data_IF_943191122738
#
_entry.id   IF_943191122738
#
_cell.length_a   1.000
_cell.length_b   1.000
_cell.length_c   1.000
_cell.angle_alpha   90.00
_cell.angle_beta   90.00
_cell.angle_gamma   90.00
#
_symmetry.space_group_name_H-M   'P 1'
#
loop_
_entity.id
_entity.type
_entity.pdbx_description
1 polymer ?
#
# COMPACT_ATOMS: atom_id res chain seq x y z
N UNK A 1 4.51 -27.96 -16.84
CA UNK A 1 4.94 -27.17 -17.15
C UNK A 1 4.63 -26.42 -18.33
N UNK A 2 4.15 -26.63 -19.46
CA UNK A 2 3.61 -25.72 -20.64
C UNK A 2 2.56 -24.37 -20.44
N UNK A 3 1.65 -25.14 -20.01
CA UNK A 3 0.77 -24.19 -19.33
C UNK A 3 1.16 -23.05 -17.89
N UNK A 4 1.77 -23.30 -17.06
CA UNK A 4 2.56 -22.31 -15.96
C UNK A 4 2.86 -21.12 -16.87
N UNK A 5 4.03 -21.89 -18.06
CA UNK A 5 5.33 -21.06 -18.92
C UNK A 5 4.30 -20.17 -19.71
N UNK A 6 2.92 -20.38 -20.38
CA UNK A 6 2.49 -19.74 -21.26
C UNK A 6 1.44 -18.52 -20.15
N UNK A 7 1.28 -18.74 -18.90
CA UNK A 7 0.17 -17.87 -18.29
C UNK A 7 1.64 -16.89 -17.55
N UNK A 8 2.63 -17.48 -17.41
CA UNK A 8 3.67 -16.24 -16.92
C UNK A 8 4.10 -15.58 -18.33
N UNK A 9 4.22 -16.20 -19.30
CA UNK A 9 4.21 -15.70 -20.47
C UNK A 9 3.14 -13.95 -21.16
N UNK A 10 1.95 -14.81 -20.96
CA UNK A 10 1.22 -13.76 -20.77
C UNK A 10 1.01 -12.62 -20.04
N UNK A 11 1.44 -12.93 -18.62
CA UNK A 11 1.54 -12.38 -17.78
C UNK A 11 2.53 -11.18 -17.59
N UNK A 12 3.48 -11.21 -18.22
CA UNK A 12 4.86 -11.08 -18.36
C UNK A 12 4.44 -9.84 -20.17
N UNK A 13 3.54 -10.12 -20.83
CA UNK A 13 3.44 -9.38 -22.34
C UNK A 13 2.21 -8.58 -21.68
N UNK A 14 1.35 -9.18 -21.10
CA UNK A 14 0.27 -7.66 -20.43
C UNK A 14 0.97 -6.82 -19.45
N UNK A 15 1.87 -7.07 -18.64
CA UNK A 15 2.37 -6.29 -17.82
C UNK A 15 3.24 -5.54 -18.96
N UNK A 16 3.56 -5.81 -19.94
CA UNK A 16 5.12 -4.83 -20.39
C UNK A 16 4.18 -3.27 -21.33
N UNK A 17 2.75 -3.55 -21.00
CA UNK A 17 2.21 -2.10 -20.98
C UNK A 17 1.90 -1.29 -20.18
N UNK A 18 2.16 -1.61 -18.89
CA UNK A 18 2.89 -1.09 -17.97
C UNK A 18 4.42 -0.56 -17.32
N UNK A 19 4.98 -1.63 -18.54
CA UNK A 19 6.34 -0.92 -18.16
C UNK A 19 6.57 0.67 -18.48
N UNK A 20 6.71 1.09 -19.69
CA UNK A 20 7.02 2.35 -19.85
C UNK A 20 6.24 3.54 -18.89
N UNK A 21 5.02 3.02 -18.06
CA UNK A 21 4.57 3.63 -16.97
C UNK A 21 5.52 3.79 -15.82
N UNK A 22 5.40 2.29 -15.75
CA UNK A 22 6.43 1.72 -14.22
C UNK A 22 7.88 2.42 -14.73
N UNK A 23 8.50 2.74 -15.74
CA UNK A 23 9.91 3.43 -15.88
C UNK A 23 9.64 4.82 -15.44
N UNK A 24 8.83 5.43 -16.33
CA UNK A 24 8.37 6.71 -15.79
C UNK A 24 8.17 7.18 -14.47
N UNK A 25 7.45 6.37 -13.66
CA UNK A 25 6.85 6.48 -12.59
C UNK A 25 8.25 6.50 -11.54
N UNK A 26 9.00 5.88 -11.99
CA UNK A 26 10.79 5.53 -11.14
C UNK A 26 11.79 6.15 -11.95
N UNK A 27 11.88 6.65 -12.92
CA UNK A 27 13.14 7.27 -13.44
C UNK A 27 12.66 9.36 -13.62
N UNK A 28 11.61 9.42 -13.99
CA UNK A 28 11.33 11.33 -14.31
C UNK A 28 11.11 11.53 -13.04
N UNK A 29 10.81 10.46 -11.59
CA UNK A 29 10.73 10.99 -10.15
C UNK A 29 9.82 11.87 -9.77
N UNK A 30 8.76 11.34 -10.20
CA UNK A 30 7.26 12.42 -10.21
C UNK A 30 7.30 13.15 -9.22
N UNK A 31 7.58 13.92 -10.11
CA UNK A 31 7.75 15.38 -9.75
C UNK A 31 6.25 16.08 -9.74
N UNK A 32 5.63 16.49 -8.52
CA UNK A 32 4.42 16.86 -7.75
C UNK A 32 3.76 17.28 -8.94
N UNK A 33 4.08 17.83 -9.56
CA UNK A 33 3.74 19.11 -10.99
C UNK A 33 3.04 17.84 -12.00
N UNK A 34 3.64 16.74 -12.37
CA UNK A 34 3.50 16.04 -13.30
C UNK A 34 2.38 14.80 -12.99
N UNK A 35 2.29 14.28 -11.56
CA UNK A 35 1.49 13.95 -10.96
C UNK A 35 -0.09 14.36 -10.69
N UNK A 36 -0.18 15.86 -10.26
CA UNK A 36 -1.27 16.52 -10.55
C UNK A 36 -2.05 16.45 -11.37
N UNK A 37 -0.94 16.92 -12.56
CA UNK A 37 -1.44 17.02 -14.06
C UNK A 37 -2.05 16.05 -14.55
N UNK A 38 -1.86 14.44 -14.58
CA UNK A 38 -1.89 13.52 -14.46
C UNK A 38 -3.33 13.04 -13.84
N UNK A 39 -3.76 13.50 -12.68
CA UNK A 39 -5.08 13.15 -11.90
C UNK A 39 -6.06 14.05 -11.93
N UNK A 40 -5.41 15.67 -12.31
CA UNK A 40 -6.96 16.05 -13.18
C UNK A 40 -7.19 16.09 -14.28
N UNK A 41 -6.06 15.99 -14.85
CA UNK A 41 -6.36 15.34 -16.27
C UNK A 41 -6.65 14.37 -17.08
N UNK A 42 -6.10 13.28 -16.34
CA UNK A 42 -6.98 11.99 -16.75
C UNK A 42 -7.81 11.77 -16.97
N UNK A 43 -8.62 10.92 -17.78
CA UNK A 43 -9.78 10.08 -18.19
C UNK A 43 -10.10 8.95 -16.38
N UNK A 44 -11.41 8.91 -16.10
CA UNK A 44 -11.64 7.70 -15.38
C UNK A 44 -11.52 6.70 -15.80
N UNK A 45 -12.04 6.43 -16.59
CA UNK A 45 -11.82 5.16 -17.62
C UNK A 45 -10.19 4.27 -17.34
N UNK A 46 -9.42 5.11 -18.29
CA UNK A 46 -7.98 4.46 -18.06
C UNK A 46 -7.41 4.80 -17.10
N UNK A 47 -7.71 5.55 -16.15
CA UNK A 47 -7.07 5.35 -15.00
C UNK A 47 -7.59 4.38 -13.87
N UNK A 48 -8.99 3.66 -14.07
CA UNK A 48 -9.30 2.56 -13.53
C UNK A 48 -8.85 1.42 -13.95
N UNK A 49 -8.63 1.15 -15.57
CA UNK A 49 -8.38 0.29 -16.37
C UNK A 49 -6.88 -0.01 -15.76
N UNK A 50 -5.97 1.21 -15.85
CA UNK A 50 -4.35 1.11 -14.93
C UNK A 50 -4.32 0.29 -13.30
N UNK A 51 -5.23 0.67 -12.81
CA UNK A 51 -5.57 0.62 -11.72
C UNK A 51 -6.04 -0.92 -11.63
N UNK A 52 -7.20 -1.58 -12.40
CA UNK A 52 -7.18 -2.81 -12.60
C UNK A 52 -6.23 -3.65 -13.18
N UNK A 53 -5.11 -3.10 -13.81
CA UNK A 53 -4.11 -3.73 -14.18
C UNK A 53 -2.96 -4.03 -13.40
N UNK A 54 -3.14 -2.82 -12.41
CA UNK A 54 -2.09 -3.10 -11.39
C UNK A 54 -2.38 -4.40 -10.35
N UNK A 55 -3.73 -4.12 -9.69
CA UNK A 55 -4.42 -4.76 -9.12
C UNK A 55 -4.38 -6.23 -9.27
N UNK A 56 -4.38 -6.75 -10.74
CA UNK A 56 -4.42 -8.22 -11.13
C UNK A 56 -2.77 -9.06 -11.19
N UNK A 57 -1.73 -7.88 -11.73
CA UNK A 57 -0.50 -7.81 -11.17
C UNK A 57 -0.05 -8.59 -9.62
N UNK A 58 -0.60 -7.54 -8.53
CA UNK A 58 -0.60 -7.41 -7.68
C UNK A 58 -0.91 -9.05 -7.29
N UNK A 59 -2.31 -9.34 -7.61
CA UNK A 59 -2.73 -11.12 -7.30
C UNK A 59 -2.51 -11.94 -7.92
N UNK A 60 -1.60 -11.92 -9.09
CA UNK A 60 -0.96 -12.68 -9.81
C UNK A 60 0.42 -13.02 -8.82
N UNK A 61 1.53 -11.96 -8.43
CA UNK A 61 2.40 -12.04 -7.78
C UNK A 61 2.37 -12.95 -6.12
N UNK A 62 0.88 -12.56 -5.88
CA UNK A 62 0.42 -13.28 -4.39
C UNK A 62 0.60 -14.61 -4.78
N UNK A 63 -0.72 -15.10 -5.44
CA UNK A 63 -0.62 -16.20 -5.89
C UNK A 63 0.38 -16.92 -5.87
N UNK A 64 1.44 -16.66 -6.44
CA UNK A 64 2.72 -17.45 -6.72
C UNK A 64 4.08 -17.05 -5.94
N UNK A 65 3.63 -16.25 -4.89
CA UNK A 65 4.84 -16.16 -4.06
C UNK A 65 4.90 -15.82 -2.34
N UNK A 66 3.41 -15.98 -2.48
CA UNK A 66 3.00 -16.02 -0.65
C UNK A 66 2.43 -17.39 -0.31
N UNK A 67 3.13 -18.31 0.20
CA UNK A 67 2.71 -19.43 0.49
C UNK A 67 1.81 -19.81 1.07
N UNK A 68 1.10 -19.07 2.11
CA UNK A 68 -0.21 -18.68 3.35
C UNK A 68 -1.50 -18.57 1.94
N UNK A 69 -1.26 -17.52 1.11
CA UNK A 69 -2.06 -17.13 0.12
C UNK A 69 -2.20 -18.47 -0.94
N UNK A 70 -1.57 -18.95 -1.50
CA UNK A 70 -1.30 -19.97 -2.32
C UNK A 70 -2.23 -21.20 -1.75
N UNK A 71 -1.84 -21.97 -0.31
CA UNK A 71 -2.36 -22.52 0.49
C UNK A 71 -4.35 -22.33 0.76
N UNK A 72 -4.42 -20.98 1.11
CA UNK A 72 -5.87 -20.37 1.24
C UNK A 72 -6.42 -20.54 -0.12
N UNK A 73 -6.38 -20.37 -1.05
CA UNK A 73 -6.95 -20.72 -2.35
C UNK A 73 -7.27 -21.97 -2.65
N UNK A 74 -6.23 -22.76 -2.30
CA UNK A 74 -5.85 -24.33 -2.36
C UNK A 74 -7.04 -24.76 -1.77
N UNK A 75 -7.37 -24.59 -0.44
CA UNK A 75 -8.30 -24.50 0.57
C UNK A 75 -10.11 -24.30 0.39
N UNK A 76 -9.89 -23.11 -0.44
CA UNK A 76 -11.40 -22.53 -1.09
C UNK A 76 -11.56 -23.49 -2.86
N UNK A 77 -11.03 -24.48 -2.77
CA UNK A 77 -11.11 -25.01 -4.20
C UNK A 77 -10.87 -23.90 -5.37
N UNK A 78 -9.92 -23.50 -5.21
CA UNK A 78 -9.76 -22.68 -6.57
C UNK A 78 -8.33 -23.53 -7.01
N UNK A 79 -8.37 -23.55 -8.29
CA UNK A 79 -7.81 -24.17 -8.88
C UNK A 79 -6.29 -23.38 -9.35
N UNK A 80 -5.75 -23.00 -8.57
CA UNK A 80 -4.39 -22.25 -8.73
C UNK A 80 -3.43 -22.07 -9.74
N UNK A 81 -3.24 -23.45 -10.15
CA UNK A 81 -2.32 -23.59 -11.02
C UNK A 81 -2.70 -23.56 -12.64
N UNK A 82 -4.20 -23.21 -12.53
CA UNK A 82 -5.30 -22.43 -13.83
C UNK A 82 -5.28 -21.53 -13.85
N UNK A 83 -5.19 -21.20 -12.85
CA UNK A 83 -5.29 -19.35 -13.18
C UNK A 83 -4.59 -18.61 -13.88
N UNK A 84 -5.13 -17.84 -14.54
CA UNK A 84 -4.17 -16.48 -15.36
C UNK A 84 -4.62 -15.40 -14.98
N UNK A 85 -3.13 -14.30 -15.15
CA UNK A 85 -3.40 -12.85 -14.44
C UNK A 85 -4.38 -12.22 -14.99
N UNK A 86 -4.70 -12.12 -16.60
CA UNK A 86 -5.88 -12.04 -16.79
C UNK A 86 -7.21 -12.10 -16.39
N UNK A 87 -8.07 -10.94 -15.69
CA UNK A 87 -9.79 -11.39 -15.10
C UNK A 87 -9.22 -12.34 -13.60
N UNK A 88 -8.08 -12.22 -13.06
CA UNK A 88 -7.77 -13.55 -12.19
C UNK A 88 -8.40 -12.62 -10.86
N UNK A 89 -8.69 -11.31 -10.82
CA UNK A 89 -9.74 -10.52 -9.54
C UNK A 89 -10.86 -11.20 -9.42
N UNK A 90 -11.46 -11.43 -10.46
CA UNK A 90 -12.81 -12.00 -10.22
C UNK A 90 -13.00 -13.95 -10.29
N UNK A 91 -11.74 -14.12 -9.84
CA UNK A 91 -11.59 -15.32 -9.65
C UNK A 91 -11.39 -15.95 -8.10
N UNK A 92 -10.82 -14.68 -7.30
CA UNK A 92 -10.13 -14.89 -5.89
C UNK A 92 -11.34 -14.47 -5.32
N UNK A 93 -11.70 -15.49 -3.94
CA UNK A 93 -12.33 -15.18 -2.66
C UNK A 93 -11.81 -14.11 -1.89
N UNK A 94 -12.84 -13.16 -1.33
CA UNK A 94 -12.44 -12.44 -0.15
C UNK A 94 -11.88 -12.60 0.86
N UNK A 95 -10.63 -12.15 1.51
CA UNK A 95 -10.10 -12.52 2.59
C UNK A 95 -10.57 -12.14 4.18
N UNK A 96 -10.90 -12.62 5.16
CA UNK A 96 -10.54 -12.07 6.27
C UNK A 96 -9.62 -12.27 7.13
N UNK A 97 -9.62 -11.83 8.90
CA UNK A 97 -8.80 -11.67 9.63
C UNK A 97 -9.18 -13.58 10.14
N UNK A 98 -10.28 -13.83 10.02
CA UNK A 98 -10.12 -15.57 10.85
C UNK A 98 -10.16 -16.37 9.60
N UNK A 99 -10.83 -16.27 8.36
CA UNK A 99 -10.25 -17.28 7.21
C UNK A 99 -8.51 -17.39 6.67
N UNK A 100 -8.29 -16.23 7.01
CA UNK A 100 -6.87 -16.13 6.58
C UNK A 100 -5.56 -15.57 7.42
N UNK A 101 -5.96 -14.50 7.63
CA UNK A 101 -4.50 -13.98 9.15
C UNK A 101 -4.88 -14.89 10.24
N UNK A 102 -5.28 -15.33 10.92
CA UNK A 102 -5.39 -16.60 11.90
C UNK A 102 -4.83 -17.67 11.54
N UNK A 103 -5.42 -18.44 10.20
CA UNK A 103 -5.11 -19.54 9.62
C UNK A 103 -3.61 -19.89 8.99
N UNK A 104 -3.39 -18.60 8.76
CA UNK A 104 -2.11 -19.07 8.66
C UNK A 104 -0.84 -18.34 9.07
N UNK A 105 0.43 -18.65 9.50
CA UNK A 105 1.53 -18.07 10.09
C UNK A 105 2.14 -16.56 9.67
N UNK A 106 2.74 -15.64 9.99
CA UNK A 106 2.94 -14.53 10.01
C UNK A 106 4.01 -14.79 8.69
N UNK A 107 5.12 -15.71 8.92
CA UNK A 107 6.25 -15.80 7.59
C UNK A 107 4.98 -16.14 6.31
N UNK A 108 4.49 -17.44 6.34
CA UNK A 108 3.58 -17.44 5.46
C UNK A 108 2.64 -16.49 4.45
N UNK A 109 2.52 -15.36 5.27
CA UNK A 109 2.09 -14.39 4.63
C UNK A 109 2.79 -13.48 4.05
N UNK A 110 4.07 -13.58 4.21
CA UNK A 110 5.03 -12.99 3.69
C UNK A 110 5.37 -13.43 2.00
N UNK A 111 5.97 -12.85 1.50
CA UNK A 111 6.65 -12.86 0.25
C UNK A 111 7.95 -14.12 0.27
N UNK A 112 7.46 -15.52 -0.58
CA UNK A 112 8.71 -16.32 -0.76
C UNK A 112 8.85 -17.03 0.81
N UNK A 113 7.70 -16.86 1.74
CA UNK A 113 7.58 -17.06 2.96
C UNK A 113 8.83 -16.59 3.96
N UNK A 114 9.48 -15.36 3.38
CA UNK A 114 10.58 -15.00 4.39
C UNK A 114 9.94 -13.34 5.17
N UNK A 115 10.53 -12.85 6.87
CA UNK A 115 10.38 -11.79 6.75
C UNK A 115 11.58 -11.02 6.58
N UNK A 116 11.83 -10.10 5.40
CA UNK A 116 13.14 -9.18 5.28
C UNK A 116 13.73 -8.25 7.10
N UNK A 117 14.57 -8.93 7.79
CA UNK A 117 15.34 -8.22 9.17
C UNK A 117 15.52 -6.33 9.45
N UNK A 118 16.58 -6.26 8.22
CA UNK A 118 16.63 -4.98 8.26
C UNK A 118 15.48 -4.10 7.71
N UNK A 119 15.22 -3.09 8.54
CA UNK A 119 13.97 -2.21 7.72
C UNK A 119 12.81 -2.31 7.37
N UNK A 120 12.07 -3.36 8.70
CA UNK A 120 10.98 -3.80 8.91
C UNK A 120 10.44 -3.61 9.89
N UNK A 121 9.21 -3.13 9.95
CA UNK A 121 8.70 -2.47 10.93
C UNK A 121 7.52 -3.39 11.24
N UNK A 122 6.91 -3.26 12.41
CA UNK A 122 5.76 -4.06 12.97
C UNK A 122 4.39 -3.18 13.50
N UNK A 123 3.48 -2.43 12.60
CA UNK A 123 2.69 -1.78 12.95
C UNK A 123 1.14 -2.96 13.46
N UNK A 124 0.50 -1.78 14.35
CA UNK A 124 -0.95 -2.90 15.14
C UNK A 124 -1.99 -2.32 14.25
N UNK A 125 -3.29 -3.10 13.93
CA UNK A 125 -4.47 -2.63 13.63
C UNK A 125 -4.68 -1.96 15.06
N UNK A 126 -6.43 -1.14 14.62
CA UNK A 126 -6.82 -0.33 15.97
C UNK A 126 -7.37 -0.80 17.43
N UNK A 127 -7.50 -2.14 17.12
CA UNK A 127 -8.07 -3.42 18.30
C UNK A 127 -9.76 -3.51 18.40
N UNK A 128 -10.33 -2.62 17.52
CA UNK A 128 -12.09 -2.58 17.56
C UNK A 128 -12.79 -3.40 17.44
N UNK A 129 -11.65 -4.76 17.58
CA UNK A 129 -12.52 -6.09 17.80
C UNK A 129 -11.55 -7.05 18.24
N UNK A 130 -11.25 -6.53 19.09
CA UNK A 130 -10.56 -7.34 20.26
C UNK A 130 -8.92 -7.20 20.03
N UNK A 131 -8.40 -8.41 20.36
CA UNK A 131 -6.29 -8.01 20.09
C UNK A 131 -6.31 -7.67 18.72
N UNK A 132 -5.00 -6.45 19.34
CA UNK A 132 -5.08 -5.95 17.78
C UNK A 132 -4.10 -6.92 16.76
N UNK A 133 -4.15 -6.81 15.56
CA UNK A 133 -3.37 -7.72 14.81
C UNK A 133 -2.42 -7.03 14.44
N UNK A 134 -0.86 -7.93 14.29
CA UNK A 134 0.38 -7.50 13.76
C UNK A 134 0.73 -7.29 12.51
N UNK A 135 1.00 -6.44 11.52
CA UNK A 135 0.93 -5.95 10.26
C UNK A 135 3.01 -6.10 9.88
N UNK A 136 3.57 -6.65 9.15
CA UNK A 136 4.77 -6.71 8.79
C UNK A 136 4.81 -5.67 7.73
N UNK A 137 5.52 -4.90 7.88
CA UNK A 137 5.87 -3.66 6.64
C UNK A 137 7.64 -3.94 6.43
N UNK A 138 7.99 -4.29 4.98
CA UNK A 138 9.21 -3.71 4.74
C UNK A 138 9.44 -2.37 4.44
N UNK A 139 10.83 -2.11 4.29
CA UNK A 139 11.12 -0.50 3.97
C UNK A 139 10.56 -0.30 2.64
N UNK A 140 10.43 -1.20 1.83
CA UNK A 140 10.32 -0.16 0.39
C UNK A 140 8.98 -0.56 0.26
N UNK A 141 7.82 -0.91 1.32
CA UNK A 141 6.36 -1.03 0.84
C UNK A 141 6.13 0.24 1.59
N UNK A 142 7.14 1.10 2.74
CA UNK A 142 6.55 2.32 3.86
C UNK A 142 7.05 3.09 2.98
N UNK A 143 8.41 2.91 1.87
CA UNK A 143 8.94 4.38 1.10
C UNK A 143 7.45 4.69 0.15
N UNK A 144 7.02 3.55 -0.74
CA UNK A 144 6.03 4.00 -1.42
C UNK A 144 4.79 4.65 -0.57
N UNK A 145 4.04 3.72 0.68
CA UNK A 145 2.87 4.36 1.08
C UNK A 145 3.31 5.95 1.59
N UNK A 146 4.73 6.42 2.08
CA UNK A 146 5.02 7.56 2.88
C UNK A 146 4.87 8.36 1.47
N UNK A 147 5.23 8.05 -0.16
CA UNK A 147 5.38 8.98 -1.21
C UNK A 147 3.92 9.12 -1.48
N UNK A 148 3.41 7.95 -1.59
CA UNK A 148 1.10 8.53 -2.01
C UNK A 148 0.82 9.48 -0.70
N UNK A 149 1.15 9.30 0.47
CA UNK A 149 0.46 10.31 1.63
C UNK A 149 1.33 11.35 1.23
N UNK A 150 3.01 11.81 0.97
CA UNK A 150 3.00 13.22 0.85
C UNK A 150 2.12 13.67 -0.16
N UNK A 151 2.33 12.92 -1.77
CA UNK A 151 1.76 12.99 -2.66
C UNK A 151 0.05 13.64 -2.58
N UNK A 152 -0.57 12.98 -1.75
CA UNK A 152 -2.26 13.32 -1.86
C UNK A 152 -2.16 14.34 -0.66
N UNK A 153 -0.75 14.74 0.25
CA UNK A 153 -1.33 15.90 1.09
C UNK A 153 -0.98 16.98 0.28
N UNK A 154 0.48 17.05 -0.68
CA UNK A 154 -0.06 18.13 -1.64
C UNK A 154 -1.20 18.72 -2.44
N UNK A 155 -1.74 17.88 -3.08
CA UNK A 155 -3.02 17.67 -3.89
C UNK A 155 -3.51 18.23 -3.43
N UNK A 156 -3.83 17.71 -2.27
CA UNK A 156 -5.64 17.91 -1.50
C UNK A 156 -5.30 19.49 -0.80
N UNK A 157 -4.02 19.87 -0.40
CA UNK A 157 -3.64 21.21 0.36
C UNK A 157 -2.83 22.09 0.18
N UNK A 158 -2.29 22.10 -1.73
CA UNK A 158 -1.35 22.52 -2.11
C UNK A 158 0.25 22.73 -1.68
N UNK A 159 1.05 23.39 -2.19
CA UNK A 159 2.31 22.91 -1.78
C UNK A 159 3.25 24.36 -1.40
N UNK A 160 2.41 25.09 -0.64
CA UNK A 160 2.72 26.15 0.45
C UNK A 160 3.08 25.95 1.41
N UNK A 161 4.20 26.60 2.31
CA UNK A 161 4.66 26.01 3.43
C UNK A 161 4.08 25.48 4.35
N UNK A 162 3.28 24.91 4.42
CA UNK A 162 2.26 24.23 5.61
C UNK A 162 2.74 23.57 6.76
N UNK A 163 2.26 23.62 7.71
CA UNK A 163 2.61 22.82 9.41
C UNK A 163 1.88 21.77 9.19
N UNK A 164 1.85 20.89 9.51
CA UNK A 164 1.21 19.52 9.64
C UNK A 164 1.17 19.21 11.62
N UNK A 165 -0.39 19.23 11.84
CA UNK A 165 -0.22 18.73 13.07
C UNK A 165 -1.43 17.43 12.90
N UNK A 166 -0.59 15.94 13.43
CA UNK A 166 -0.69 14.58 13.49
C UNK A 166 -1.35 14.60 14.82
N UNK A 167 -2.72 14.44 14.64
CA UNK A 167 -3.75 14.37 15.56
C UNK A 167 -3.88 12.47 15.60
N UNK A 168 -3.09 11.88 14.65
CA UNK A 168 -3.52 10.38 15.04
C UNK A 168 -3.38 9.78 15.81
N UNK A 169 -3.36 9.02 16.99
CA UNK A 169 -2.97 7.92 18.01
C UNK A 169 -1.54 7.34 17.69
N UNK A 170 -1.02 7.58 18.81
CA UNK A 170 0.96 7.30 18.21
C UNK A 170 1.31 6.32 18.70
N UNK A 171 2.26 5.51 18.41
CA UNK A 171 2.49 4.26 19.14
C UNK A 171 2.39 2.71 17.81
N UNK A 172 2.53 1.96 18.38
CA UNK A 172 2.03 0.34 17.91
C UNK A 172 1.31 0.79 16.22
N UNK A 173 0.51 1.46 16.60
CA UNK A 173 -0.14 1.87 15.42
C UNK A 173 -0.16 2.27 14.19
N UNK A 174 -0.30 1.51 12.44
CA UNK A 174 0.55 2.10 11.58
C UNK A 174 0.09 3.74 11.66
N UNK A 175 -1.12 4.10 11.85
CA UNK A 175 -1.85 5.53 11.18
C UNK A 175 -0.37 6.56 11.64
N UNK A 176 -0.37 6.81 12.60
CA UNK A 176 0.27 7.94 13.37
C UNK A 176 1.63 8.42 13.31
N UNK A 177 2.44 6.97 13.38
CA UNK A 177 3.76 7.13 13.15
C UNK A 177 4.00 6.81 11.30
N UNK A 178 3.27 6.53 10.61
CA UNK A 178 3.57 6.76 8.51
C UNK A 178 3.31 7.83 8.51
N UNK A 179 1.81 8.52 9.21
CA UNK A 179 1.29 9.68 8.61
C UNK A 179 2.82 10.85 8.89
N UNK A 180 3.23 11.01 10.51
CA UNK A 180 4.89 11.57 10.58
C UNK A 180 5.73 11.54 9.85
N UNK A 181 6.05 10.76 9.30
CA UNK A 181 7.26 10.17 8.45
C UNK A 181 6.97 10.57 7.24
N UNK A 182 5.86 10.39 6.62
CA UNK A 182 5.30 10.70 5.13
C UNK A 182 5.44 12.17 4.59
N UNK A 183 4.74 12.98 5.86
CA UNK A 183 4.36 14.59 5.95
C UNK A 183 5.86 15.22 6.18
N UNK A 184 6.37 14.66 6.76
CA UNK A 184 7.77 15.31 7.19
C UNK A 184 8.62 15.62 5.44
N UNK A 185 8.21 14.72 4.53
CA UNK A 185 9.24 14.83 3.44
C UNK A 185 8.53 16.37 3.06
N UNK A 186 6.98 16.56 3.23
CA UNK A 186 6.48 17.87 2.81
C UNK A 186 6.97 19.03 3.51
N UNK A 187 7.20 19.17 4.60
CA UNK A 187 7.30 20.35 5.70
C UNK A 187 7.08 19.97 7.11
N UNK A 188 6.93 21.11 7.98
CA UNK A 188 6.89 21.03 9.43
C UNK A 188 6.17 19.79 9.89
N UNK A 189 6.36 18.98 10.60
CA UNK A 189 5.12 17.88 11.13
C UNK A 189 5.35 17.80 12.44
N UNK A 190 3.95 18.16 13.76
CA UNK A 190 4.05 18.54 15.27
C UNK A 190 2.97 17.23 15.37
N UNK A 191 3.19 15.88 15.88
CA UNK A 191 2.48 15.09 16.17
C UNK A 191 1.97 14.48 17.52
N UNK A 192 1.14 15.44 18.00
CA UNK A 192 -0.03 16.04 19.23
C UNK A 192 -0.53 14.69 19.32
N UNK A 193 -0.76 13.90 18.69
CA UNK A 193 -1.94 12.78 18.78
C UNK A 193 -3.16 12.93 18.87
N UNK A 194 -4.04 12.15 19.52
CA UNK A 194 -5.51 12.52 19.70
C UNK A 194 -6.21 13.96 20.89
N UNK A 195 -5.00 14.38 21.45
CA UNK A 195 -5.01 15.04 22.25
C UNK A 195 -5.02 16.31 22.17
N UNK A 196 -6.73 16.60 22.62
CA UNK A 196 -7.15 18.03 21.95
C UNK A 196 -6.24 19.33 22.59
N UNK A 197 -5.98 19.17 24.12
CA UNK A 197 -5.42 19.99 24.85
C UNK A 197 -3.80 20.30 24.12
N UNK A 198 -3.08 19.42 23.58
CA UNK A 198 -1.63 19.88 22.59
C UNK A 198 -2.03 20.05 21.85
N UNK A 199 -3.43 19.52 20.68
CA UNK A 199 -3.48 20.12 19.06
C UNK A 199 -3.67 22.01 19.36
N UNK A 200 -4.22 22.14 20.56
CA UNK A 200 -4.89 23.72 20.47
C UNK A 200 -3.60 24.40 21.15
N UNK A 201 -2.92 24.16 21.88
CA UNK A 201 -1.72 23.97 22.42
C UNK A 201 -0.59 24.59 21.12
N UNK A 202 -0.81 23.65 20.66
CA UNK A 202 0.31 23.89 19.31
C UNK A 202 -0.59 24.80 18.36
N UNK A 203 -1.78 24.76 17.80
CA UNK A 203 -2.10 26.24 17.22
C UNK A 203 -2.27 27.54 17.53
N UNK A 204 -2.01 27.61 18.82
CA UNK A 204 -1.80 28.69 19.70
C UNK A 204 -0.06 29.37 19.65
N UNK A 205 0.70 28.67 19.39
CA UNK A 205 1.82 28.62 19.23
C UNK A 205 2.51 28.88 18.08
N UNK A 206 2.10 27.94 16.97
CA UNK A 206 2.28 28.02 15.88
C UNK A 206 1.66 28.57 14.46
N UNK A 207 0.33 29.12 14.93
CA UNK A 207 -1.18 29.69 14.85
C UNK A 207 -0.61 31.24 14.26
N UNK A 208 -1.06 31.90 13.43
CA UNK A 208 -0.74 33.25 12.79
C UNK A 208 -1.16 34.36 13.85
N UNK A 209 -1.60 33.88 15.11
CA UNK A 209 -2.02 34.96 16.18
C UNK A 209 -3.71 35.13 16.40
#
# INVERSE_FOLDING_TARGET
MAFRALATGLGAGRNAWLVPLDVAFKTLGLRYGWLKGLFDHAPSGPLAMTGRLRAERAAWRAVRRVPGYRAYLSAQGVAVDRLVPAGILEKLPETDKHSYVDSYPLAQRCLDGRIPFVGTTIDESSGSTGTPYNWIRSEAERHIAHRNISFFARYCFGIEPLVTINAFSMGAWATGFNMTLALNHNGIVKSTGPDIGKILSTMRFLGPG
#
